data_IF_572172195495
#
_entry.id   IF_572172195495
#
_cell.length_a   1.000
_cell.length_b   1.000
_cell.length_c   1.000
_cell.angle_alpha   90.00
_cell.angle_beta   90.00
_cell.angle_gamma   90.00
#
_symmetry.space_group_name_H-M   'P 1'
#
loop_
_entity.id
_entity.type
_entity.pdbx_description
1 polymer ?
#
# COMPACT_ATOMS: atom_id res chain seq x y z
N UNK A 1 0.38 -1.56 -20.62
CA UNK A 1 -0.78 -1.60 -19.73
C UNK A 1 -1.14 -0.23 -18.43
N UNK A 2 -1.72 0.18 -18.49
CA UNK A 2 -2.36 1.23 -17.35
C UNK A 2 -2.85 0.08 -16.18
N UNK A 3 -1.94 0.39 -14.93
CA UNK A 3 -2.39 -1.13 -13.80
C UNK A 3 -3.43 -0.32 -13.39
N UNK A 4 -4.55 -1.27 -13.44
CA UNK A 4 -5.78 -0.46 -12.92
C UNK A 4 -5.24 -0.61 -10.89
N UNK A 5 -5.92 0.34 -10.05
CA UNK A 5 -5.47 0.33 -8.74
C UNK A 5 -6.85 -0.67 -8.59
N UNK A 6 -7.65 -0.43 -9.17
CA UNK A 6 -9.07 -1.40 -8.68
C UNK A 6 -10.10 -0.41 -7.94
N UNK A 7 -11.06 -0.54 -7.02
CA UNK A 7 -12.41 -0.05 -6.79
C UNK A 7 -12.07 0.39 -5.03
N UNK A 8 -10.86 -0.42 -4.42
CA UNK A 8 -10.44 0.22 -2.95
C UNK A 8 -8.91 0.53 -2.91
N UNK A 9 -8.62 0.62 -4.24
CA UNK A 9 -7.07 1.35 -4.71
C UNK A 9 -7.45 2.80 -5.31
N UNK A 10 -8.27 2.94 -6.02
CA UNK A 10 -8.98 4.25 -6.77
C UNK A 10 -9.67 4.92 -5.14
N UNK A 11 -10.16 4.04 -3.95
CA UNK A 11 -10.91 4.73 -2.76
C UNK A 11 -9.61 5.19 -1.71
N UNK A 12 -8.48 4.24 -1.67
CA UNK A 12 -7.46 5.11 -1.06
C UNK A 12 -6.75 6.07 -1.60
N UNK A 13 -6.72 6.49 -2.36
CA UNK A 13 -6.04 7.29 -3.62
C UNK A 13 -7.41 8.77 -3.10
N UNK A 14 -8.50 8.57 -3.18
CA UNK A 14 -9.68 9.68 -3.27
C UNK A 14 -9.79 10.30 -1.59
N UNK A 15 -9.18 9.30 -0.80
CA UNK A 15 -9.36 9.63 0.97
C UNK A 15 -8.19 10.97 0.83
N UNK A 16 -6.97 11.00 -0.08
CA UNK A 16 -5.81 12.05 0.46
C UNK A 16 -6.37 13.18 -0.53
N UNK A 17 -5.51 14.38 0.68
CA UNK A 17 -5.74 15.66 -0.05
C UNK A 17 -4.87 15.64 -1.20
N UNK A 18 -5.70 16.75 -2.27
CA UNK A 18 -5.30 17.35 -3.54
C UNK A 18 -4.57 18.37 -3.44
N UNK A 19 -4.23 18.64 -2.61
CA UNK A 19 -3.31 20.32 -2.55
C UNK A 19 -2.23 19.74 -1.87
N UNK A 20 -2.01 18.14 -1.47
CA UNK A 20 -0.35 17.94 -0.92
C UNK A 20 0.17 17.02 -1.60
N UNK A 21 1.69 16.95 -1.35
CA UNK A 21 2.55 15.97 -2.08
C UNK A 21 2.39 14.68 -1.34
N UNK A 22 2.18 13.15 -1.76
CA UNK A 22 1.99 12.21 -1.29
C UNK A 22 2.48 11.22 -2.41
N UNK A 23 3.03 9.84 -1.62
CA UNK A 23 3.51 8.82 -2.08
C UNK A 23 2.37 7.60 -1.00
N UNK A 24 2.00 6.94 -2.14
CA UNK A 24 0.80 5.65 -1.67
C UNK A 24 1.27 4.37 -2.24
N UNK A 25 1.67 3.56 -1.26
CA UNK A 25 1.75 2.26 -1.66
C UNK A 25 0.44 1.21 -1.76
N UNK A 26 -0.48 1.11 -2.92
CA UNK A 26 -1.73 0.22 -2.98
C UNK A 26 -1.26 -0.92 -2.68
N UNK A 27 -2.27 -1.79 -1.97
CA UNK A 27 -1.82 -3.21 -2.95
C UNK A 27 -2.76 -3.41 -4.16
N UNK A 28 -2.09 -4.40 -4.55
CA UNK A 28 -3.13 -5.07 -5.87
C UNK A 28 -4.54 -5.39 -5.76
N UNK A 29 -5.12 -5.51 -6.49
CA UNK A 29 -6.69 -5.93 -6.69
C UNK A 29 -6.67 -7.10 -5.76
N UNK A 30 -5.62 -8.33 -6.27
CA UNK A 30 -5.62 -9.46 -5.78
C UNK A 30 -4.96 -9.48 -4.27
N UNK A 31 -4.46 -8.59 -4.36
CA UNK A 31 -3.60 -8.17 -2.50
C UNK A 31 -5.27 -8.19 -1.64
N UNK A 32 -5.83 -7.26 -2.00
CA UNK A 32 -7.32 -6.63 -1.20
C UNK A 32 -7.98 -7.75 -1.14
N UNK A 33 -8.37 -8.78 -2.38
CA UNK A 33 -8.92 -9.81 -2.07
C UNK A 33 -8.03 -10.63 -1.14
N UNK A 34 -7.16 -11.53 -1.61
CA UNK A 34 -6.60 -12.00 -0.30
C UNK A 34 -5.87 -12.47 1.09
N UNK A 35 -5.52 -10.96 1.17
CA UNK A 35 -5.01 -10.90 2.75
C UNK A 35 -6.04 -10.41 3.36
N UNK A 36 -6.53 -9.20 2.36
CA UNK A 36 -7.87 -8.16 3.68
C UNK A 36 -9.42 -8.88 3.42
N UNK A 37 -9.56 -9.56 2.86
CA UNK A 37 -10.41 -10.35 2.13
C UNK A 37 -11.97 -9.76 1.83
N UNK A 38 -11.49 -8.53 1.38
CA UNK A 38 -12.54 -7.43 0.83
C UNK A 38 -12.80 -8.05 -0.68
N UNK A 39 -14.23 -8.58 -0.97
CA UNK A 39 -14.93 -9.11 -1.90
C UNK A 39 -15.96 -7.95 -2.35
N UNK A 40 -16.25 -7.59 -3.72
CA UNK A 40 -16.98 -6.79 -4.13
C UNK A 40 -18.62 -7.01 -3.97
N UNK A 41 -19.49 -5.57 -3.52
CA UNK A 41 -20.47 -5.96 -2.93
C UNK A 41 -21.39 -6.65 -3.89
N UNK A 42 -21.42 -6.83 -5.28
CA UNK A 42 -21.69 -7.54 -6.27
C UNK A 42 -21.99 -8.90 -6.40
N UNK A 43 -20.57 -9.49 -5.44
CA UNK A 43 -20.65 -11.07 -5.33
C UNK A 43 -20.86 -11.35 -3.98
N UNK A 44 -21.37 -10.75 -2.80
CA UNK A 44 -22.13 -11.33 -1.43
C UNK A 44 -23.85 -10.83 -2.00
N UNK A 45 -24.72 -11.64 -2.63
CA UNK A 45 -26.18 -11.52 -2.51
C UNK A 45 -26.52 -11.27 -1.05
N UNK A 46 -25.86 -10.43 0.23
CA UNK A 46 -26.43 -10.06 1.22
C UNK A 46 -26.47 -8.41 1.61
N UNK A 47 -27.83 -8.17 1.29
CA UNK A 47 -28.38 -7.04 2.16
C UNK A 47 -27.19 -6.07 2.70
N UNK A 48 -27.22 -4.86 1.78
CA UNK A 48 -26.47 -3.35 2.31
C UNK A 48 -27.07 -3.15 3.44
N UNK A 49 -26.61 -3.96 4.45
CA UNK A 49 -26.59 -2.58 5.55
C UNK A 49 -25.17 -2.06 6.02
N UNK A 50 -24.93 -0.65 6.39
CA UNK A 50 -23.79 0.00 6.03
C UNK A 50 -22.97 0.11 6.96
N UNK A 51 -23.00 -1.16 7.48
CA UNK A 51 -22.05 -1.90 8.47
C UNK A 51 -21.10 -3.08 7.69
N UNK A 52 -21.39 -3.24 6.34
CA UNK A 52 -20.21 -3.65 5.61
C UNK A 52 -19.35 -2.92 5.09
N UNK A 53 -20.18 -1.82 4.84
CA UNK A 53 -18.91 -0.47 4.11
C UNK A 53 -18.25 0.00 5.29
N UNK A 54 -18.84 0.54 6.49
CA UNK A 54 -18.37 0.97 7.63
C UNK A 54 -16.59 -0.36 7.89
N UNK A 55 -16.87 -1.08 8.43
CA UNK A 55 -16.09 -2.85 8.14
C UNK A 55 -14.82 -2.29 6.92
N UNK A 56 -15.29 -2.30 5.83
CA UNK A 56 -14.49 -1.99 4.95
C UNK A 56 -13.72 -0.63 4.75
N UNK A 57 -14.25 0.55 5.26
CA UNK A 57 -13.55 2.02 5.56
C UNK A 57 -12.91 1.49 6.64
N UNK A 58 -13.23 0.89 7.51
CA UNK A 58 -12.13 0.32 9.30
C UNK A 58 -10.69 -0.19 7.74
N UNK A 59 -10.74 -0.88 7.37
CA UNK A 59 -9.98 -1.50 7.05
C UNK A 59 -8.60 -1.16 5.56
N UNK A 60 -10.10 -0.48 5.14
CA UNK A 60 -8.94 0.70 3.85
C UNK A 60 -7.87 2.22 4.41
N UNK A 61 -8.99 2.22 5.49
CA UNK A 61 -8.53 3.29 6.26
C UNK A 61 -6.82 3.33 7.30
N UNK A 62 -6.96 2.16 7.58
CA UNK A 62 -5.96 1.57 8.67
C UNK A 62 -4.91 1.50 7.94
N UNK A 63 -4.84 0.92 6.12
CA UNK A 63 -3.95 0.33 5.77
C UNK A 63 -3.44 1.52 4.73
N UNK A 64 -4.45 2.71 4.55
CA UNK A 64 -4.01 4.00 3.75
C UNK A 64 -3.15 4.68 5.27
N UNK A 65 -2.97 4.51 6.41
CA UNK A 65 -2.50 5.46 7.52
C UNK A 65 -1.58 4.99 7.29
N UNK A 66 -0.99 3.24 6.92
CA UNK A 66 0.26 2.96 7.26
C UNK A 66 0.75 3.17 5.56
N UNK A 67 0.39 3.11 4.60
CA UNK A 67 1.15 2.96 3.27
C UNK A 67 1.20 3.81 2.71
N UNK A 68 0.77 5.54 3.03
CA UNK A 68 0.70 6.66 2.79
C UNK A 68 1.89 6.95 3.07
N UNK A 69 2.72 8.10 2.56
CA UNK A 69 3.81 9.01 3.50
C UNK A 69 3.45 10.24 2.82
N UNK A 70 3.93 11.56 3.34
CA UNK A 70 3.06 12.81 3.22
C UNK A 70 4.75 13.42 2.39
N UNK A 71 5.44 12.99 1.64
CA UNK A 71 6.12 13.60 0.88
C UNK A 71 5.87 12.47 -0.92
N UNK A 72 6.68 13.26 -1.78
CA UNK A 72 7.04 12.81 -3.15
C UNK A 72 8.18 11.70 -3.31
N UNK A 73 7.74 10.74 -3.82
CA UNK A 73 8.71 9.36 -4.09
C UNK A 73 8.57 8.38 -5.08
N UNK A 74 9.41 8.84 -5.81
CA UNK A 74 9.22 8.25 -6.89
C UNK A 74 10.61 6.58 -7.03
N UNK A 75 9.97 5.77 -8.13
CA UNK A 75 11.07 4.47 -7.59
C UNK A 75 12.42 4.91 -8.02
N UNK A 76 12.85 5.65 -9.12
CA UNK A 76 13.90 6.50 -9.21
C UNK A 76 14.69 7.30 -7.82
N UNK A 77 14.01 7.83 -6.80
CA UNK A 77 14.49 8.49 -5.88
C UNK A 77 15.19 7.79 -4.83
N UNK A 78 14.83 6.42 -5.12
CA UNK A 78 15.24 5.34 -4.34
C UNK A 78 16.37 4.03 -4.95
N UNK A 79 17.45 4.45 -4.04
CA UNK A 79 19.00 3.91 -4.83
C UNK A 79 18.97 2.65 -4.43
N UNK A 80 19.59 1.73 -5.73
CA UNK A 80 19.39 0.47 -5.25
C UNK A 80 20.65 0.21 -4.20
N UNK A 81 20.58 -0.59 -3.64
CA UNK A 81 21.58 -1.61 -2.80
C UNK A 81 22.88 -1.48 -2.99
N UNK A 82 23.54 -1.00 -3.21
CA UNK A 82 25.31 -0.88 -3.46
C UNK A 82 26.10 -2.27 -3.02
N UNK A 83 25.66 -2.56 -1.97
CA UNK A 83 26.11 -3.61 -0.97
C UNK A 83 25.48 -4.44 0.05
N UNK A 84 24.99 -5.92 0.51
CA UNK A 84 23.92 -6.35 1.48
C UNK A 84 24.28 -5.22 2.79
N UNK A 85 25.45 -5.24 3.16
CA UNK A 85 25.29 -4.20 4.39
C UNK A 85 25.19 -2.98 4.19
N UNK A 86 24.83 -2.48 3.07
CA UNK A 86 24.73 -0.93 3.40
C UNK A 86 23.02 -0.80 2.87
N UNK A 87 22.30 -2.03 3.22
CA UNK A 87 20.64 -1.66 3.03
C UNK A 87 20.09 -0.34 4.18
N UNK A 88 21.25 -0.53 5.32
CA UNK A 88 20.95 0.19 6.70
C UNK A 88 20.70 2.44 6.55
N UNK A 89 21.88 2.08 5.42
CA UNK A 89 22.92 3.51 5.59
C UNK A 89 22.23 4.64 4.68
N UNK A 90 21.17 3.79 3.34
CA UNK A 90 20.47 4.29 1.65
C UNK A 90 19.24 4.48 1.70
N UNK A 91 18.40 3.28 2.10
CA UNK A 91 16.72 3.51 2.12
C UNK A 91 16.16 5.02 2.89
N UNK A 92 16.07 5.84 2.30
CA UNK A 92 15.59 6.92 3.06
C UNK A 92 14.81 6.72 3.72
N UNK A 93 14.84 7.09 4.90
CA UNK A 93 13.68 7.68 6.61
C UNK A 93 12.41 8.04 5.83
N UNK A 94 11.38 7.18 5.77
CA UNK A 94 9.93 7.66 5.65
C UNK A 94 9.25 7.08 6.89
N UNK A 95 8.57 7.92 6.73
CA UNK A 95 7.22 7.57 7.93
C UNK A 95 5.95 8.26 7.55
N UNK A 96 5.17 7.20 7.80
CA UNK A 96 3.94 7.06 7.38
C UNK A 96 2.89 8.06 7.87
N UNK A 97 2.04 8.29 7.19
CA UNK A 97 0.56 8.96 7.92
C UNK A 97 0.37 8.65 9.49
N UNK A 98 0.42 7.52 9.77
CA UNK A 98 0.25 6.97 11.04
C UNK A 98 1.93 7.15 12.16
N UNK A 99 2.47 7.91 11.51
CA UNK A 99 3.79 7.84 12.47
C UNK A 99 4.74 6.51 11.94
N UNK A 100 4.40 5.99 11.46
CA UNK A 100 5.56 4.61 11.28
C UNK A 100 6.18 4.50 10.32
N UNK A 101 7.64 3.67 10.05
CA UNK A 101 8.98 4.14 9.96
C UNK A 101 8.34 3.10 8.53
N UNK A 102 8.35 3.46 7.60
CA UNK A 102 8.66 2.83 6.24
C UNK A 102 10.44 2.85 5.68
N UNK A 103 10.58 1.32 5.28
CA UNK A 103 11.81 0.87 4.58
C UNK A 103 11.88 0.46 3.51
N UNK A 104 11.85 1.40 2.05
CA UNK A 104 12.30 1.32 1.02
C UNK A 104 13.59 0.75 0.19
N UNK A 105 13.52 0.22 -0.65
CA UNK A 105 14.71 -0.28 -1.62
C UNK A 105 14.27 -1.10 -2.92
N UNK A 106 15.32 -1.04 -3.79
CA UNK A 106 15.45 -1.59 -4.89
C UNK A 106 15.64 -2.65 -5.01
N UNK A 107 14.87 -3.68 -5.80
CA UNK A 107 15.99 -4.89 -6.07
C UNK A 107 16.76 -5.37 -7.19
N UNK A 108 18.35 -5.89 -6.76
CA UNK A 108 19.09 -5.82 -8.11
C UNK A 108 18.07 -6.45 -9.44
N UNK A 109 17.90 -7.75 -8.94
CA UNK A 109 17.49 -8.71 -10.17
C UNK A 109 16.37 -8.06 -11.40
N UNK A 110 15.62 -7.28 -11.05
CA UNK A 110 14.67 -7.04 -11.65
C UNK A 110 14.00 -5.47 -11.39
N UNK A 111 14.87 -4.40 -10.67
CA UNK A 111 14.79 -3.45 -10.44
C UNK A 111 13.58 -3.28 -9.23
N UNK A 112 12.73 -4.00 -8.98
CA UNK A 112 11.61 -3.33 -8.23
C UNK A 112 11.57 -2.61 -7.46
N UNK A 113 10.81 -1.66 -7.10
CA UNK A 113 10.95 -0.76 -5.82
C UNK A 113 10.25 -1.81 -4.82
N UNK A 114 11.12 -2.48 -3.82
CA UNK A 114 10.43 -3.41 -2.08
C UNK A 114 10.19 -2.09 -0.95
N UNK A 115 9.09 -2.47 -0.45
CA UNK A 115 8.60 -1.80 0.64
C UNK A 115 8.14 -2.39 2.01
N UNK A 116 8.91 -2.25 2.47
CA UNK A 116 8.83 -3.13 3.62
C UNK A 116 8.63 -4.82 3.54
N UNK A 117 9.64 -5.16 2.66
CA UNK A 117 9.98 -6.69 2.04
C UNK A 117 8.67 -6.99 1.43
N UNK A 118 7.79 -5.95 0.85
CA UNK A 118 6.46 -6.14 -0.32
C UNK A 118 6.84 -5.49 -1.94
N UNK A 119 7.25 -6.40 -2.78
CA UNK A 119 7.43 -6.04 -4.12
C UNK A 119 6.54 -5.40 -4.95
N UNK A 120 6.69 -4.05 -5.21
CA UNK A 120 5.89 -3.71 -6.19
C UNK A 120 5.33 -4.26 -7.49
N UNK A 121 4.62 -3.87 -8.14
CA UNK A 121 4.15 -4.81 -9.55
C UNK A 121 3.89 -3.59 -10.69
N UNK A 122 3.70 -2.41 -10.24
CA UNK A 122 3.72 -1.29 -11.03
C UNK A 122 4.42 -0.06 -9.97
N UNK A 123 4.98 0.64 -10.75
CA UNK A 123 5.48 2.07 -10.10
C UNK A 123 5.52 3.04 -10.52
N UNK A 124 5.32 4.14 -9.84
CA UNK A 124 5.66 6.24 -10.49
C UNK A 124 3.92 6.19 -11.28
N UNK A 125 3.08 5.66 -10.96
CA UNK A 125 1.41 6.41 -11.52
C UNK A 125 1.37 7.27 -10.70
N UNK A 126 1.17 8.26 -11.81
CA UNK A 126 1.01 10.07 -10.86
C UNK A 126 -1.19 9.69 -11.25
N UNK A 127 -1.08 10.49 -10.20
CA UNK A 127 -2.89 10.20 -9.86
C UNK A 127 -2.87 11.75 -9.56
N UNK A 128 -4.38 12.33 -9.58
CA UNK A 128 -4.25 13.87 -9.42
C UNK A 128 -3.22 14.49 -9.72
N UNK A 129 -2.93 15.61 -9.01
CA UNK A 129 -1.89 16.55 -9.62
C UNK A 129 -0.26 16.09 -9.22
N UNK A 130 -0.23 15.42 -7.69
CA UNK A 130 1.09 15.40 -6.84
C UNK A 130 0.98 13.95 -6.39
N UNK A 131 0.15 13.06 -6.61
CA UNK A 131 -0.11 11.81 -5.77
C UNK A 131 0.73 10.58 -6.23
N UNK A 132 2.16 10.08 -6.19
CA UNK A 132 2.77 8.68 -6.38
C UNK A 132 1.89 7.84 -6.18
N UNK A 133 1.91 6.78 -6.68
CA UNK A 133 0.65 5.54 -6.29
C UNK A 133 1.83 4.63 -7.00
N UNK A 134 2.76 3.54 -6.01
CA UNK A 134 3.08 2.27 -6.09
C UNK A 134 1.94 1.46 -6.32
N UNK A 135 2.04 0.13 -7.00
CA UNK A 135 1.08 -0.79 -6.87
C UNK A 135 1.67 -2.01 -6.19
N UNK A 136 1.30 -2.70 -5.62
CA UNK A 136 2.08 -3.41 -4.34
C UNK A 136 1.63 -4.90 -4.24
N UNK A 137 2.53 -6.46 -4.30
CA UNK A 137 2.04 -7.22 -4.74
C UNK A 137 1.72 -7.95 -3.24
N UNK A 138 1.60 -7.35 -2.83
CA UNK A 138 1.04 -7.75 -1.03
C UNK A 138 0.42 -6.13 -0.20
N UNK A 139 -0.18 -6.54 1.11
CA UNK A 139 -0.17 -5.34 1.63
C UNK A 139 0.61 -4.86 2.66
N UNK A 140 0.71 -3.41 2.70
CA UNK A 140 1.50 -3.00 3.92
C UNK A 140 0.73 -2.76 4.63
N UNK A 141 1.20 -2.98 5.75
CA UNK A 141 0.25 -2.81 7.26
C UNK A 141 1.09 -2.84 9.14
N UNK A 142 0.57 -2.09 9.70
CA UNK A 142 1.57 -2.10 11.18
C UNK A 142 1.03 -3.55 11.19
N UNK A 143 1.88 -4.14 11.95
CA UNK A 143 2.14 -5.36 12.94
C UNK A 143 0.64 -5.36 13.84
N UNK A 144 0.27 -4.81 14.69
CA UNK A 144 -1.18 -4.83 15.50
C UNK A 144 -1.93 -5.39 14.61
N UNK A 145 -1.99 -4.05 12.99
CA UNK A 145 -3.51 -4.64 11.78
C UNK A 145 -3.05 -5.80 11.77
N UNK A 146 -1.75 -5.99 11.19
CA UNK A 146 -1.73 -7.52 10.23
C UNK A 146 -2.20 -8.95 11.59
N UNK A 147 -2.34 -8.70 12.84
CA UNK A 147 -2.40 -9.78 13.81
C UNK A 147 -3.60 -9.98 14.12
N UNK A 148 -4.77 -8.71 13.40
CA UNK A 148 -5.88 -8.71 13.44
C UNK A 148 -6.68 -9.67 12.20
N UNK A 149 -6.01 -9.88 11.14
CA UNK A 149 -5.91 -11.27 10.14
C UNK A 149 -5.08 -12.57 11.09
N UNK A 150 -4.40 -12.54 11.31
CA UNK A 150 -3.85 -13.80 11.65
C UNK A 150 -4.37 -14.88 12.35
N UNK A 151 -5.65 -14.58 13.31
CA UNK A 151 -5.85 -15.06 14.61
C UNK A 151 -7.06 -16.24 14.25
N UNK A 152 -7.51 -16.65 12.96
CA UNK A 152 -8.17 -17.84 12.33
C UNK A 152 -7.42 -19.21 11.75
N UNK A 153 -6.30 -18.80 11.86
CA UNK A 153 -5.49 -20.35 11.94
C UNK A 153 -4.65 -20.83 12.51
N UNK A 154 -4.88 -20.96 14.08
CA UNK A 154 -4.18 -21.73 14.80
C UNK A 154 -5.33 -22.88 15.43
N UNK A 155 -5.92 -23.53 14.77
CA UNK A 155 -6.62 -24.67 15.27
C UNK A 155 -5.97 -26.36 14.96
#
# INVERSE_FOLDING_TARGET
MTASLGEFGDMMVSMLPKNLAFTVFVPSPESFRRVLKLQRPNDSATNGNGADDDATYAVVSRVLGFSAVPRRLRAADVAPPRHRQQMVAVAPVLESVSGLRISAWRRDVDGALVVNGVPSECVDIVKERDIIVHVMAGVLMDAEFERSFSSEFDN
#
